data_IF_231446858143
#
_entry.id   IF_231446858143
#
_cell.length_a   1.000
_cell.length_b   1.000
_cell.length_c   1.000
_cell.angle_alpha   90.00
_cell.angle_beta   90.00
_cell.angle_gamma   90.00
#
_symmetry.space_group_name_H-M   'P 1'
#
loop_
_entity.id
_entity.type
_entity.pdbx_description
1 polymer ?
#
# COMPACT_ATOMS: atom_id res chain seq x y z
N UNK A 1 -2.78 -16.07 2.47
CA UNK A 1 -2.22 -15.05 2.99
C UNK A 1 -1.18 -14.41 1.83
N UNK A 2 -1.20 -13.43 1.00
CA UNK A 2 -0.89 -13.07 0.14
C UNK A 2 1.00 -13.40 0.27
N UNK A 3 1.47 -12.93 1.20
CA UNK A 3 2.53 -13.75 1.33
C UNK A 3 2.87 -14.68 1.05
N UNK A 4 2.29 -15.66 2.14
CA UNK A 4 2.16 -16.96 1.53
C UNK A 4 2.18 -18.06 0.62
N UNK A 5 0.89 -17.25 -0.24
CA UNK A 5 0.82 -17.48 -1.71
C UNK A 5 2.07 -16.93 -2.40
N UNK A 6 2.66 -16.19 -2.48
CA UNK A 6 4.00 -15.81 -3.28
C UNK A 6 5.23 -16.52 -2.44
N UNK A 7 5.28 -16.61 -1.02
CA UNK A 7 6.58 -17.51 -0.54
C UNK A 7 6.36 -19.21 -1.35
N UNK A 8 5.36 -19.99 -1.31
CA UNK A 8 5.04 -20.95 -1.17
C UNK A 8 4.49 -21.43 -2.49
N UNK A 9 4.47 -20.21 -3.61
CA UNK A 9 3.85 -20.58 -4.69
C UNK A 9 2.56 -21.34 -5.30
N UNK A 10 1.74 -21.19 -4.57
CA UNK A 10 0.39 -21.31 -4.22
C UNK A 10 -0.38 -20.94 -5.20
N UNK A 11 -0.78 -21.47 -6.07
CA UNK A 11 -2.41 -21.50 -7.20
C UNK A 11 -3.13 -20.45 -7.10
N UNK A 12 -3.48 -19.83 -5.83
CA UNK A 12 -4.23 -19.01 -5.29
C UNK A 12 -3.57 -17.62 -5.26
N UNK A 13 -2.24 -17.01 -5.51
CA UNK A 13 -1.86 -15.82 -5.46
C UNK A 13 -2.74 -14.68 -6.27
N UNK A 14 -3.01 -14.86 -7.19
CA UNK A 14 -3.74 -13.87 -8.29
C UNK A 14 -5.37 -13.64 -7.28
N UNK A 15 -5.85 -15.02 -7.12
CA UNK A 15 -7.29 -14.64 -5.97
C UNK A 15 -7.15 -13.39 -4.63
N UNK A 16 -5.98 -14.06 -3.84
CA UNK A 16 -5.82 -13.38 -2.05
C UNK A 16 -5.13 -12.17 -3.12
N UNK A 17 -4.19 -11.47 -3.87
CA UNK A 17 -3.71 -10.55 -4.66
C UNK A 17 -4.92 -9.71 -4.59
N UNK A 18 -6.11 -10.19 -5.27
CA UNK A 18 -7.53 -9.46 -6.19
C UNK A 18 -8.21 -8.83 -4.31
N UNK A 19 -8.06 -9.70 -3.46
CA UNK A 19 -8.88 -9.82 -2.15
C UNK A 19 -8.26 -8.93 -1.47
N UNK A 20 -6.77 -8.66 -1.27
CA UNK A 20 -6.27 -7.92 -0.87
C UNK A 20 -6.79 -6.49 -1.28
N UNK A 21 -6.09 -6.29 -2.61
CA UNK A 21 -6.26 -5.30 -3.47
C UNK A 21 -7.72 -4.55 -3.12
N UNK A 22 -8.75 -5.05 -2.72
CA UNK A 22 -10.10 -4.48 -2.13
C UNK A 22 -9.96 -3.29 -1.14
N UNK A 23 -9.19 -3.70 -0.23
CA UNK A 23 -9.07 -2.84 1.22
C UNK A 23 -9.04 -1.10 0.93
N UNK A 24 -7.91 -0.93 -0.71
CA UNK A 24 -7.57 0.63 -0.70
C UNK A 24 -9.40 1.02 -0.93
N UNK A 25 -10.22 0.47 -2.04
CA UNK A 25 -11.35 0.89 -2.50
C UNK A 25 -12.47 0.97 -0.97
N UNK A 26 -12.53 -0.36 -0.19
CA UNK A 26 -13.34 0.18 0.57
C UNK A 26 -13.43 0.65 1.86
N UNK A 27 -11.90 1.37 1.96
CA UNK A 27 -11.42 1.87 2.93
C UNK A 27 -11.89 3.67 2.27
N UNK A 28 -11.57 3.72 0.79
CA UNK A 28 -11.58 4.99 0.40
C UNK A 28 -13.38 5.27 0.29
N UNK A 29 -14.38 4.08 -0.19
CA UNK A 29 -15.15 4.58 0.45
C UNK A 29 -15.92 4.91 1.94
N UNK A 30 -14.89 4.67 2.84
CA UNK A 30 -15.23 5.37 4.02
C UNK A 30 -14.66 6.99 4.17
N UNK A 31 -13.46 7.11 3.55
CA UNK A 31 -12.92 8.60 3.32
C UNK A 31 -13.74 9.24 2.66
N UNK A 32 -14.70 9.09 1.40
CA UNK A 32 -15.10 9.54 0.61
C UNK A 32 -16.76 10.28 1.67
N UNK A 33 -17.09 9.96 2.40
CA UNK A 33 -18.07 10.34 3.39
C UNK A 33 -17.71 11.50 4.24
N UNK A 34 -15.92 11.64 5.02
CA UNK A 34 -16.13 12.46 5.16
C UNK A 34 -15.31 13.25 4.66
N UNK A 35 -14.90 12.86 3.77
CA UNK A 35 -13.63 14.11 2.70
C UNK A 35 -14.07 14.01 1.40
N UNK A 36 -14.57 13.62 1.08
CA UNK A 36 -15.48 13.98 -0.56
C UNK A 36 -14.70 13.02 -1.65
N UNK A 37 -14.57 13.34 -2.71
CA UNK A 37 -14.75 12.45 -3.70
C UNK A 37 -13.07 12.49 -4.30
N UNK A 38 -12.86 13.31 -4.08
CA UNK A 38 -11.14 14.09 -4.69
C UNK A 38 -10.22 13.23 -3.59
N UNK A 39 -10.27 13.60 -2.54
CA UNK A 39 -9.50 13.06 -1.36
C UNK A 39 -9.75 11.13 -0.88
N UNK A 40 -10.48 11.06 -1.13
CA UNK A 40 -11.25 9.30 -1.33
C UNK A 40 -10.10 8.79 -2.68
N UNK A 41 -10.51 9.76 -3.57
CA UNK A 41 -9.57 8.64 -4.70
C UNK A 41 -8.48 8.61 -4.76
N UNK A 42 -7.48 10.14 -4.09
CA UNK A 42 -6.06 10.43 -3.57
C UNK A 42 -5.42 8.94 -3.07
N UNK A 43 -6.70 8.82 -1.82
CA UNK A 43 -6.10 8.22 -0.76
C UNK A 43 -6.21 6.16 -1.03
N UNK A 44 -7.00 6.27 -1.98
CA UNK A 44 -7.03 4.84 -2.79
C UNK A 44 -6.02 4.74 -3.81
N UNK A 45 -5.54 5.47 -4.49
CA UNK A 45 -4.38 5.33 -5.24
C UNK A 45 -3.11 5.46 -4.57
N UNK A 46 -2.70 5.91 -3.38
CA UNK A 46 -1.84 5.78 -2.84
C UNK A 46 -1.56 4.42 -1.97
N UNK A 47 -2.54 3.97 -1.34
CA UNK A 47 -2.70 2.48 -0.69
C UNK A 47 -2.70 1.48 -1.52
N UNK A 48 -3.55 1.65 -2.76
CA UNK A 48 -3.22 0.76 -3.29
C UNK A 48 -1.81 0.45 -4.44
N UNK A 49 -0.98 2.07 -4.43
CA UNK A 49 0.30 1.85 -4.51
C UNK A 49 1.50 0.78 -3.80
N UNK A 50 0.79 1.34 -2.13
CA UNK A 50 1.89 0.68 -1.32
C UNK A 50 1.71 -0.69 -1.32
N UNK A 51 0.60 -1.35 -1.29
CA UNK A 51 -0.32 -2.65 -1.40
C UNK A 51 0.62 -3.49 -2.33
N UNK A 52 0.65 -2.80 -3.60
CA UNK A 52 1.74 -3.51 -4.81
C UNK A 52 2.94 -3.33 -4.52
N UNK A 53 3.90 -2.52 -4.25
CA UNK A 53 5.25 -2.24 -3.96
C UNK A 53 5.37 -3.53 -2.91
N UNK A 54 4.49 -3.44 -2.11
CA UNK A 54 4.92 -4.87 -0.84
C UNK A 54 4.74 -5.81 -1.80
N UNK A 55 3.51 -6.38 -2.53
CA UNK A 55 3.55 -7.33 -2.93
C UNK A 55 5.26 -7.96 -4.12
N UNK A 56 5.45 -6.51 -4.64
CA UNK A 56 6.23 -6.89 -5.56
C UNK A 56 7.78 -6.66 -4.82
N UNK A 57 8.10 -5.79 -3.47
CA UNK A 57 9.26 -6.41 -2.76
C UNK A 57 9.44 -8.03 -2.38
N UNK A 58 8.00 -8.45 -1.83
CA UNK A 58 8.37 -9.85 -1.50
C UNK A 58 8.78 -11.05 -2.71
N UNK A 59 8.06 -10.76 -3.78
CA UNK A 59 8.51 -10.95 -4.74
C UNK A 59 9.92 -11.04 -5.30
N UNK A 60 10.34 -10.44 -5.14
CA UNK A 60 11.60 -9.60 -5.57
C UNK A 60 13.04 -10.38 -4.66
N UNK A 61 12.59 -10.01 -3.19
CA UNK A 61 12.98 -10.87 -2.09
C UNK A 61 13.04 -12.72 -2.40
N UNK A 62 12.06 -12.97 -2.39
CA UNK A 62 11.73 -14.46 -2.95
C UNK A 62 12.49 -15.23 -4.12
N UNK A 63 12.75 -14.21 -5.27
CA UNK A 63 13.54 -14.14 -6.23
C UNK A 63 15.37 -14.16 -5.80
N UNK A 64 16.14 -13.63 -4.67
CA UNK A 64 17.28 -13.74 -4.24
C UNK A 64 17.59 -12.36 -5.23
N UNK A 65 16.61 -11.85 -5.59
CA UNK A 65 16.87 -10.09 -5.90
C UNK A 65 17.37 -8.82 -5.39
N UNK A 66 18.03 -8.96 -4.69
CA UNK A 66 18.36 -7.96 -3.59
C UNK A 66 18.64 -6.56 -4.13
N UNK A 67 18.85 -6.27 -5.13
CA UNK A 67 19.35 -5.06 -5.43
C UNK A 67 17.56 -4.75 -5.74
N UNK A 68 16.77 -5.11 -7.09
CA UNK A 68 15.44 -4.60 -7.29
C UNK A 68 14.78 -4.82 -5.99
N UNK A 69 14.71 -6.26 -4.74
CA UNK A 69 14.20 -5.74 -3.18
C UNK A 69 14.41 -4.39 -2.78
N UNK A 70 15.88 -3.65 -2.69
CA UNK A 70 16.16 -2.35 -2.27
C UNK A 70 15.74 -1.77 -3.19
N UNK A 71 15.64 -1.50 -4.32
CA UNK A 71 14.88 -0.75 -5.46
C UNK A 71 13.40 -0.26 -4.82
N UNK A 72 12.99 -1.46 -4.53
CA UNK A 72 11.23 -1.34 -4.45
C UNK A 72 11.14 -1.02 -2.80
N UNK A 73 11.98 -1.84 -2.51
CA UNK A 73 11.97 -1.06 -0.74
C UNK A 73 11.73 0.47 -0.75
N UNK A 74 12.86 1.40 -1.76
CA UNK A 74 12.92 2.60 -1.17
C UNK A 74 12.12 2.90 -1.72
N UNK A 75 10.90 3.05 -2.85
CA UNK A 75 9.48 3.06 -2.91
C UNK A 75 8.53 2.74 -2.63
N UNK A 76 8.65 2.02 -1.62
CA UNK A 76 7.65 1.62 -0.64
C UNK A 76 7.78 2.69 0.64
N UNK A 77 8.94 2.98 1.04
CA UNK A 77 9.25 3.70 2.02
C UNK A 77 8.68 5.50 1.56
N UNK A 78 8.88 5.53 0.31
CA UNK A 78 8.69 7.08 -0.40
C UNK A 78 7.65 7.02 -0.38
N UNK A 79 6.07 5.89 -0.89
CA UNK A 79 5.19 6.01 -1.07
C UNK A 79 4.41 6.07 0.30
N UNK A 80 4.83 5.27 1.45
CA UNK A 80 4.75 5.93 3.17
C UNK A 80 4.56 6.83 3.66
N UNK A 81 5.55 7.76 3.10
CA UNK A 81 6.12 9.11 3.68
C UNK A 81 5.10 10.15 2.65
N UNK A 82 4.81 9.49 1.73
CA UNK A 82 3.86 10.29 0.80
C UNK A 82 2.00 10.38 1.77
N UNK A 83 2.14 8.92 1.88
CA UNK A 83 0.54 8.74 2.75
C UNK A 83 0.44 9.59 3.82
N UNK A 84 1.67 9.68 4.87
CA UNK A 84 1.68 10.33 5.93
C UNK A 84 1.41 11.67 5.72
N UNK A 85 2.41 12.34 4.90
CA UNK A 85 1.92 13.58 4.58
C UNK A 85 0.33 14.23 3.82
N UNK A 86 0.14 12.87 3.13
CA UNK A 86 -1.71 13.45 2.64
C UNK A 86 -2.30 12.98 3.58
N UNK A 87 -2.13 12.12 4.69
CA UNK A 87 -3.17 12.39 5.84
C UNK A 87 -3.10 12.76 6.61
N UNK A 88 -1.97 13.75 6.79
CA UNK A 88 -1.96 15.02 7.73
C UNK A 88 -2.32 16.01 7.49
N UNK A 89 -2.01 16.19 5.93
CA UNK A 89 -2.54 17.35 5.59
C UNK A 89 -4.26 17.53 5.42
N UNK A 90 -4.88 16.13 5.60
CA UNK A 90 -6.60 16.23 5.34
C UNK A 90 -6.88 16.31 6.76
N UNK A 91 -6.15 15.82 7.95
CA UNK A 91 -6.80 15.65 9.40
C UNK A 91 -5.93 16.45 10.06
N UNK A 92 -6.00 17.80 10.67
CA UNK A 92 -5.21 18.24 11.68
C UNK A 92 -4.44 17.65 12.99
N UNK A 93 -5.79 16.15 13.63
CA UNK A 93 -5.49 15.23 14.61
C UNK A 93 -4.50 14.63 14.45
N UNK A 94 -3.79 14.15 13.05
CA UNK A 94 -3.19 13.32 12.76
C UNK A 94 -1.75 13.97 11.99
N UNK A 95 -0.76 14.47 13.14
CA UNK A 95 0.45 14.85 12.82
C UNK A 95 1.49 13.84 11.77
N UNK A 96 1.70 14.23 11.08
CA UNK A 96 3.11 13.67 9.95
C UNK A 96 3.62 12.98 10.81
N UNK A 97 4.70 13.43 12.18
CA UNK A 97 5.46 12.30 12.84
C UNK A 97 5.04 11.03 13.66
N UNK A 98 3.28 11.41 13.79
CA UNK A 98 2.62 10.39 14.42
C UNK A 98 2.17 9.14 13.54
N UNK A 99 2.64 9.66 11.85
CA UNK A 99 2.12 8.38 10.79
C UNK A 99 3.61 8.13 10.34
N UNK A 100 4.48 8.88 10.69
CA UNK A 100 5.55 8.30 10.01
C UNK A 100 6.66 7.24 11.02
N UNK A 101 7.47 6.58 10.60
CA UNK A 101 8.47 5.65 11.66
C UNK A 101 9.73 6.03 11.76
#
# INVERSE_FOLDING_TARGET
MLIISIAEELRDEEFVTNRLLRNPSDMAAVFKRYYGDKIATQFNSLMREHLVLAAQLVKAAKAGNSQAAAEIEKKWYANADELAAFLSSINPYWSKSALTK
#
